data_IF_848739310838
#
_entry.id   IF_848739310838
#
_cell.length_a   1.000
_cell.length_b   1.000
_cell.length_c   1.000
_cell.angle_alpha   90.00
_cell.angle_beta   90.00
_cell.angle_gamma   90.00
#
_symmetry.space_group_name_H-M   'P 1'
#
loop_
_entity.id
_entity.type
_entity.pdbx_description
1 polymer ?
#
# COMPACT_ATOMS: atom_id res chain seq x y z
N UNK A 1 13.91 -36.29 -16.72
CA UNK A 1 13.15 -34.84 -15.87
C UNK A 1 12.86 -33.42 -16.60
N UNK A 2 11.88 -33.19 -16.68
CA UNK A 2 11.09 -32.17 -17.31
C UNK A 2 11.32 -30.83 -16.51
N UNK A 3 12.11 -29.96 -16.79
CA UNK A 3 12.26 -28.80 -16.21
C UNK A 3 10.88 -28.10 -16.28
N UNK A 4 9.34 -28.49 -15.54
CA UNK A 4 8.40 -27.80 -15.79
C UNK A 4 9.09 -26.01 -15.65
N UNK A 5 8.94 -24.88 -17.16
CA UNK A 5 9.11 -23.71 -16.86
C UNK A 5 8.03 -23.33 -16.30
N UNK A 6 8.23 -22.49 -15.36
CA UNK A 6 7.48 -21.46 -14.24
C UNK A 6 7.00 -20.41 -15.14
N UNK A 7 6.09 -20.18 -16.20
CA UNK A 7 5.62 -19.15 -16.51
C UNK A 7 5.32 -18.04 -15.48
N UNK A 8 6.72 -17.21 -15.95
CA UNK A 8 6.82 -15.64 -15.24
C UNK A 8 4.86 -15.67 -15.58
N UNK A 9 4.47 -14.74 -14.22
CA UNK A 9 3.05 -13.64 -14.74
C UNK A 9 3.73 -12.46 -14.47
N UNK A 10 3.99 -11.73 -16.16
CA UNK A 10 3.89 -10.64 -16.35
C UNK A 10 3.23 -9.64 -15.39
N UNK A 11 3.69 -8.96 -14.53
CA UNK A 11 2.44 -7.94 -13.59
C UNK A 11 2.83 -6.83 -14.14
N UNK A 12 1.11 -6.23 -14.42
CA UNK A 12 1.69 -4.70 -14.90
C UNK A 12 2.12 -4.04 -14.20
N UNK A 13 2.46 -2.65 -14.73
CA UNK A 13 3.81 -1.56 -13.49
C UNK A 13 3.06 -0.50 -14.02
N UNK A 14 2.47 0.27 -13.37
CA UNK A 14 1.35 1.37 -13.19
C UNK A 14 1.89 2.58 -12.60
N UNK A 15 3.44 2.71 -12.57
CA UNK A 15 4.26 4.07 -11.60
C UNK A 15 5.08 4.18 -12.50
N UNK A 16 5.76 5.74 -12.45
CA UNK A 16 7.30 5.97 -13.24
C UNK A 16 8.58 5.19 -12.78
N UNK A 17 9.27 5.02 -13.52
CA UNK A 17 10.73 4.41 -12.50
C UNK A 17 11.87 5.24 -13.47
N UNK A 18 12.43 4.79 -13.07
CA UNK A 18 14.27 5.68 -13.99
C UNK A 18 14.73 4.01 -14.39
N UNK A 19 14.84 2.96 -13.78
CA UNK A 19 15.21 1.38 -13.85
C UNK A 19 14.23 0.77 -13.12
N UNK A 20 14.39 -0.50 -14.05
CA UNK A 20 14.11 -1.84 -13.54
C UNK A 20 15.18 -2.73 -13.25
N UNK A 21 15.01 -2.95 -12.14
CA UNK A 21 15.99 -3.76 -11.36
C UNK A 21 15.68 -5.34 -10.17
N UNK A 22 16.47 -5.55 -10.69
CA UNK A 22 16.06 -7.64 -9.88
C UNK A 22 16.12 -6.81 -8.46
N UNK A 23 14.66 -7.49 -7.50
CA UNK A 23 14.53 -6.77 -6.40
C UNK A 23 15.77 -7.37 -5.47
N UNK A 24 16.45 -8.42 -5.58
CA UNK A 24 17.10 -9.12 -4.74
C UNK A 24 18.51 -8.51 -4.70
N UNK A 25 19.10 -7.65 -5.79
CA UNK A 25 20.33 -6.77 -5.85
C UNK A 25 20.12 -5.63 -4.90
N UNK A 26 18.68 -5.13 -5.30
CA UNK A 26 18.78 -4.21 -4.05
C UNK A 26 18.99 -4.11 -2.10
N UNK A 27 19.88 -3.75 -2.05
CA UNK A 27 20.28 -3.32 -0.71
C UNK A 27 19.41 -2.92 0.81
N UNK A 28 19.11 -3.57 1.22
CA UNK A 28 18.42 -2.77 2.35
C UNK A 28 19.08 -1.77 3.19
N UNK A 29 18.54 -0.70 3.30
CA UNK A 29 18.70 0.22 4.08
C UNK A 29 19.37 -0.40 6.03
N UNK A 30 20.51 -1.08 5.97
CA UNK A 30 20.86 -0.99 7.51
C UNK A 30 20.60 -0.57 8.50
N UNK A 31 20.25 0.83 8.92
CA UNK A 31 19.65 1.57 10.03
C UNK A 31 18.03 1.16 9.56
N UNK A 32 17.38 0.66 8.70
CA UNK A 32 15.87 0.52 9.14
C UNK A 32 15.25 -0.09 9.72
N UNK A 33 14.38 0.24 11.06
CA UNK A 33 14.13 -0.42 12.07
C UNK A 33 12.58 -0.84 12.17
N UNK A 34 12.12 -0.40 10.62
CA UNK A 34 11.01 -1.33 10.71
C UNK A 34 11.34 -2.64 10.14
N UNK A 35 10.45 -3.68 10.62
CA UNK A 35 10.37 -5.45 10.41
C UNK A 35 8.97 -5.74 9.90
N UNK A 36 8.98 -6.09 8.73
CA UNK A 36 7.88 -6.77 8.10
C UNK A 36 7.25 -7.64 8.57
N UNK A 37 6.62 -8.76 9.18
CA UNK A 37 5.97 -9.99 9.02
C UNK A 37 5.83 -10.45 8.10
N UNK A 38 5.59 -11.73 7.90
CA UNK A 38 5.36 -12.72 6.49
C UNK A 38 4.00 -12.26 6.05
N UNK A 39 2.93 -12.18 6.86
CA UNK A 39 1.40 -12.16 6.74
C UNK A 39 1.41 -10.92 6.02
N UNK A 40 2.07 -9.80 6.69
CA UNK A 40 1.63 -8.56 5.39
C UNK A 40 2.70 -8.63 4.39
N UNK A 41 4.45 -9.07 4.19
CA UNK A 41 4.43 -9.67 2.52
C UNK A 41 3.69 -10.31 1.84
N UNK A 42 3.28 -11.50 2.55
CA UNK A 42 2.37 -12.62 1.35
C UNK A 42 1.18 -11.64 0.85
N UNK A 43 0.20 -10.65 1.88
CA UNK A 43 -1.07 -10.06 1.60
C UNK A 43 -0.29 -8.66 0.35
N UNK A 44 1.30 -8.38 0.73
CA UNK A 44 1.02 -7.19 -0.51
C UNK A 44 1.32 -7.72 -1.86
N UNK A 45 2.59 -9.19 -1.82
CA UNK A 45 2.27 -9.93 -2.51
C UNK A 45 1.17 -10.38 -3.51
N UNK A 46 0.06 -11.06 -2.93
CA UNK A 46 -1.25 -10.61 -3.36
C UNK A 46 -1.60 -10.19 -4.06
N UNK A 47 -1.91 -8.72 -3.53
CA UNK A 47 -2.35 -7.40 -4.41
C UNK A 47 -1.62 -7.17 -5.50
N UNK A 48 -0.39 -7.16 -4.97
CA UNK A 48 0.62 -6.71 -6.59
C UNK A 48 0.27 -7.86 -7.41
N UNK A 49 -0.20 -9.07 -7.42
CA UNK A 49 -0.06 -10.20 -8.27
C UNK A 49 -1.76 -10.06 -8.91
N UNK A 50 -2.24 -9.32 -8.30
CA UNK A 50 -3.44 -8.87 -9.14
C UNK A 50 -3.36 -8.15 -10.91
N UNK A 51 -4.06 -8.77 -11.38
CA UNK A 51 -3.38 -8.17 -12.99
C UNK A 51 -4.30 -6.63 -13.16
N UNK A 52 -5.15 -5.99 -12.40
CA UNK A 52 -5.85 -4.96 -12.92
C UNK A 52 -4.88 -3.92 -11.70
N UNK A 53 -4.38 -4.58 -10.66
CA UNK A 53 -3.74 -3.65 -9.36
C UNK A 53 -2.29 -3.79 -10.26
N UNK A 54 -1.75 -4.72 -10.22
CA UNK A 54 -0.58 -4.64 -10.83
C UNK A 54 0.74 -3.91 -9.28
N UNK A 55 1.73 -3.53 -10.15
CA UNK A 55 2.95 -2.66 -9.59
C UNK A 55 2.26 -0.92 -9.88
N UNK A 56 2.23 -0.36 -8.45
CA UNK A 56 1.51 1.14 -8.02
C UNK A 56 2.86 1.93 -7.69
N UNK A 57 3.41 1.39 -7.17
CA UNK A 57 4.67 2.32 -6.37
C UNK A 57 6.09 1.51 -6.34
N UNK A 58 6.69 2.50 -6.84
CA UNK A 58 8.44 2.24 -7.18
C UNK A 58 8.86 1.79 -5.68
N UNK A 59 10.50 1.14 -5.62
CA UNK A 59 11.12 1.49 -5.19
C UNK A 59 12.49 2.88 -4.56
N UNK A 60 12.14 3.18 -3.84
CA UNK A 60 13.20 4.51 -3.98
C UNK A 60 14.71 4.14 -3.37
N UNK A 61 15.76 4.28 -4.37
CA UNK A 61 17.12 4.11 -3.64
C UNK A 61 18.02 5.30 -3.37
N UNK A 62 18.55 5.57 -2.59
CA UNK A 62 19.53 6.55 -2.73
C UNK A 62 20.63 6.29 -3.56
N UNK A 63 21.20 7.77 -4.46
CA UNK A 63 22.25 8.17 -5.52
C UNK A 63 23.36 7.37 -4.45
N UNK A 64 23.53 7.89 -3.10
CA UNK A 64 24.48 8.67 -2.53
C UNK A 64 25.09 7.34 -1.89
N UNK A 65 24.11 6.56 -1.05
CA UNK A 65 24.16 5.33 -0.40
C UNK A 65 23.99 3.94 -0.93
N UNK A 66 23.61 4.21 -2.18
CA UNK A 66 22.64 2.95 -2.73
C UNK A 66 22.12 1.89 -1.96
N UNK A 67 21.58 2.37 -0.47
CA UNK A 67 20.34 1.50 -0.05
C UNK A 67 18.88 2.43 -0.29
N UNK A 68 17.73 1.05 -0.09
CA UNK A 68 16.72 1.44 -0.09
C UNK A 68 16.44 2.33 0.94
N UNK A 69 15.58 3.09 0.73
CA UNK A 69 14.75 4.40 1.28
C UNK A 69 13.56 4.30 1.92
N UNK A 70 12.71 3.97 0.69
CA UNK A 70 11.66 3.25 0.60
C UNK A 70 11.12 2.42 -0.12
N UNK A 71 10.05 1.16 0.47
CA UNK A 71 9.48 0.63 -0.31
C UNK A 71 10.25 -1.06 0.33
N UNK A 72 10.72 -1.19 1.38
CA UNK A 72 11.54 -2.57 1.99
C UNK A 72 10.41 -3.74 1.75
N UNK A 73 9.54 -3.28 2.12
CA UNK A 73 8.34 -4.43 2.10
C UNK A 73 7.61 -4.96 0.94
N UNK A 74 8.01 -3.81 0.05
CA UNK A 74 7.54 -4.06 -1.53
C UNK A 74 8.65 -4.99 -2.29
N UNK A 75 9.96 -5.07 -1.94
CA UNK A 75 10.96 -5.46 -2.23
C UNK A 75 10.98 -7.11 -1.74
N UNK A 76 10.40 -6.91 -0.48
CA UNK A 76 10.38 -8.69 0.17
C UNK A 76 8.97 -9.36 -0.60
N UNK A 77 8.03 -8.42 -1.16
CA UNK A 77 6.99 -8.92 -1.51
C UNK A 77 7.22 -9.45 -3.53
N UNK A 78 8.15 -8.66 -3.82
CA UNK A 78 8.99 -8.70 -5.01
C UNK A 78 9.54 -10.32 -5.07
N UNK A 79 10.29 -10.65 -4.18
CA UNK A 79 10.97 -11.06 -4.52
C UNK A 79 10.65 -12.54 -4.25
N UNK A 80 9.21 -12.46 -2.93
CA UNK A 80 8.23 -13.51 -3.05
C UNK A 80 7.52 -14.32 -4.22
N UNK A 81 7.30 -12.99 -4.99
CA UNK A 81 6.83 -13.64 -6.50
C UNK A 81 7.46 -13.60 -7.39
N UNK A 82 9.11 -13.80 -7.33
CA UNK A 82 9.99 -14.08 -8.39
C UNK A 82 9.95 -12.79 -8.80
N UNK A 83 10.09 -11.90 -8.55
CA UNK A 83 9.53 -10.70 -9.96
C UNK A 83 11.52 -10.43 -10.02
N UNK A 84 11.65 -10.20 -11.70
CA UNK A 84 13.25 -10.22 -12.46
C UNK A 84 13.39 -8.77 -12.27
N UNK A 85 12.10 -7.99 -12.68
CA UNK A 85 12.18 -6.13 -12.84
C UNK A 85 11.19 -5.40 -12.07
N UNK A 86 11.64 -4.99 -11.53
CA UNK A 86 11.01 -3.98 -10.60
C UNK A 86 11.13 -2.18 -10.55
N UNK A 87 10.19 -1.92 -10.48
CA UNK A 87 10.66 -0.36 -10.85
C UNK A 87 11.35 0.39 -9.56
N UNK A 88 12.41 1.16 -9.65
CA UNK A 88 13.11 1.79 -9.17
C UNK A 88 13.59 3.06 -9.47
N UNK A 89 12.89 4.02 -8.47
CA UNK A 89 14.26 5.48 -8.67
C UNK A 89 15.04 5.82 -7.93
N UNK A 90 16.47 6.59 -8.24
CA UNK A 90 16.94 6.73 -7.64
C UNK A 90 16.68 8.75 -7.49
N UNK A 91 17.35 8.86 -5.72
CA UNK A 91 16.90 10.12 -5.38
C UNK A 91 18.20 10.31 -4.66
N UNK A 92 18.77 11.78 -4.61
CA UNK A 92 19.37 12.67 -4.27
C UNK A 92 19.32 13.15 -2.83
N UNK A 93 19.43 12.65 -1.67
CA UNK A 93 19.26 13.48 -0.45
C UNK A 93 20.82 14.24 -0.24
N UNK A 94 20.40 15.39 0.52
CA UNK A 94 21.13 16.50 1.12
C UNK A 94 22.17 15.83 2.19
N UNK A 95 21.95 14.87 2.71
CA UNK A 95 23.37 14.33 3.88
C UNK A 95 22.32 12.87 4.32
N UNK A 96 23.06 11.97 5.08
CA UNK A 96 22.96 10.96 5.07
C UNK A 96 22.02 10.90 6.59
N UNK A 97 22.22 11.78 7.18
CA UNK A 97 20.52 12.33 7.98
C UNK A 97 19.45 12.45 7.79
N UNK A 98 19.71 13.32 6.42
CA UNK A 98 18.26 13.58 5.64
C UNK A 98 17.60 12.54 4.61
N UNK A 99 18.35 11.56 4.26
CA UNK A 99 18.07 10.70 3.99
C UNK A 99 18.01 9.16 5.02
N UNK A 100 18.00 9.37 5.88
CA UNK A 100 17.42 8.64 7.56
C UNK A 100 16.28 8.74 7.83
N UNK A 101 16.03 10.32 8.02
CA UNK A 101 14.83 10.89 8.28
C UNK A 101 13.47 10.85 7.29
N UNK A 102 13.75 11.09 6.00
CA UNK A 102 13.01 10.23 5.40
C UNK A 102 12.75 9.06 5.37
N UNK A 103 13.31 8.14 5.49
CA UNK A 103 13.03 6.28 5.47
C UNK A 103 12.30 6.61 6.63
N UNK A 104 12.34 7.31 8.16
CA UNK A 104 11.62 7.29 9.28
C UNK A 104 9.95 7.75 9.14
N UNK A 105 10.31 8.95 8.57
CA UNK A 105 8.71 9.14 8.31
C UNK A 105 8.03 8.72 7.14
N UNK A 106 8.23 8.00 6.18
CA UNK A 106 7.74 7.51 5.14
C UNK A 106 6.30 6.39 5.97
N UNK A 107 6.92 5.62 7.12
CA UNK A 107 6.00 4.55 7.79
C UNK A 107 5.39 5.96 8.78
N UNK A 108 5.87 6.29 9.86
CA UNK A 108 5.59 7.51 10.21
C UNK A 108 4.36 7.83 10.24
N UNK A 109 4.33 8.64 9.16
CA UNK A 109 3.36 10.05 8.59
C UNK A 109 2.23 8.71 8.83
N UNK A 110 2.27 7.73 8.04
CA UNK A 110 0.53 7.29 7.57
C UNK A 110 0.20 6.58 8.91
N UNK A 111 0.77 6.72 10.10
CA UNK A 111 0.10 6.28 11.45
C UNK A 111 -0.25 6.93 12.01
N UNK A 112 -0.38 8.34 11.57
CA UNK A 112 -1.54 9.41 11.88
C UNK A 112 -2.92 9.56 11.44
N UNK A 113 -3.06 9.15 10.35
CA UNK A 113 -4.24 9.29 9.61
C UNK A 113 -5.17 8.71 10.26
N UNK A 114 -6.43 9.02 10.40
CA UNK A 114 -7.34 8.39 11.33
C UNK A 114 -8.54 8.14 9.82
N UNK A 115 -9.73 7.03 10.39
CA UNK A 115 -10.25 6.65 9.48
C UNK A 115 -11.42 6.83 9.58
N UNK A 116 -12.35 7.29 8.54
CA UNK A 116 -13.87 7.84 8.47
C UNK A 116 -14.55 6.24 8.60
N UNK A 117 -15.06 5.98 9.24
CA UNK A 117 -15.73 5.09 9.12
C UNK A 117 -17.20 4.93 8.74
N UNK A 118 -17.83 5.85 7.90
CA UNK A 118 -18.84 6.21 7.45
C UNK A 118 -18.56 6.07 5.76
N UNK A 119 -17.42 6.56 5.67
CA UNK A 119 -17.00 7.00 3.85
C UNK A 119 -16.47 5.19 3.53
N UNK A 120 -15.53 4.94 4.95
CA UNK A 120 -14.88 3.63 4.91
C UNK A 120 -16.03 2.26 4.45
N UNK A 121 -17.47 2.48 5.11
CA UNK A 121 -18.18 1.97 4.99
C UNK A 121 -19.15 1.82 3.66
N UNK A 122 -19.11 2.92 3.08
CA UNK A 122 -19.68 3.29 1.91
C UNK A 122 -18.53 2.94 0.50
N UNK A 123 -17.79 2.77 0.71
CA UNK A 123 -16.48 2.92 -0.53
C UNK A 123 -16.61 0.85 -0.11
N UNK A 124 -16.34 0.08 0.90
CA UNK A 124 -16.59 -1.06 1.06
C UNK A 124 -17.89 -1.33 0.42
N UNK A 125 -19.13 -0.62 0.64
CA UNK A 125 -20.29 -1.22 -0.15
C UNK A 125 -20.19 -0.73 -1.55
N UNK A 126 -19.76 0.04 -1.80
CA UNK A 126 -20.05 0.23 -3.61
C UNK A 126 -18.95 -1.32 -4.27
N UNK A 127 -17.78 -1.31 -4.00
CA UNK A 127 -16.63 -2.17 -4.82
C UNK A 127 -17.53 -3.75 -4.68
N UNK A 128 -18.42 -3.63 -2.92
CA UNK A 128 -19.07 -5.01 -3.58
C UNK A 128 -19.92 -5.03 -4.41
N UNK A 129 -20.70 -3.63 -4.43
CA UNK A 129 -22.21 -3.72 -5.44
C UNK A 129 -21.29 -3.95 -6.59
N UNK A 130 -20.11 -3.79 -7.35
CA UNK A 130 -19.11 -3.72 -8.29
C UNK A 130 -18.71 -5.08 -8.61
N UNK A 131 -18.92 -6.06 -7.86
CA UNK A 131 -18.53 -7.52 -7.48
C UNK A 131 -16.85 -7.54 -7.40
N UNK A 132 -16.31 -6.64 -6.77
CA UNK A 132 -14.91 -5.96 -6.53
C UNK A 132 -14.38 -7.06 -5.14
N UNK A 133 -13.39 -8.38 -5.42
CA UNK A 133 -13.07 -8.85 -4.49
C UNK A 133 -12.43 -8.19 -3.19
N UNK A 134 -13.39 -7.91 -1.90
CA UNK A 134 -12.95 -7.20 -1.07
C UNK A 134 -11.73 -7.48 -0.19
N UNK A 135 -11.10 -8.44 -0.65
CA UNK A 135 -9.96 -9.19 -0.22
C UNK A 135 -8.61 -8.33 -0.87
N UNK A 136 -8.43 -7.35 -1.31
CA UNK A 136 -7.60 -6.95 -2.11
C UNK A 136 -7.78 -5.50 -1.31
N UNK A 137 -8.75 -5.21 -0.82
CA UNK A 137 -8.44 -3.56 0.32
C UNK A 137 -7.64 -3.48 1.39
N UNK A 138 -6.75 -5.02 1.47
CA UNK A 138 -5.59 -5.11 2.95
C UNK A 138 -6.37 -5.24 4.09
N UNK A 139 -7.87 -5.00 4.00
CA UNK A 139 -8.41 -5.06 5.42
C UNK A 139 -8.71 -6.90 5.96
N UNK A 140 -9.03 -6.74 7.27
CA UNK A 140 -9.43 -8.07 7.06
C UNK A 140 -10.74 -8.11 7.08
N UNK A 141 -11.25 -10.09 7.26
CA UNK A 141 -12.73 -10.06 7.26
C UNK A 141 -13.76 -9.50 8.06
N UNK A 142 -12.99 -9.43 9.41
CA UNK A 142 -13.68 -8.97 10.44
C UNK A 142 -13.12 -7.49 10.59
N UNK A 143 -12.34 -6.92 10.23
CA UNK A 143 -12.56 -5.30 9.66
C UNK A 143 -13.88 -4.72 8.71
N UNK A 144 -13.62 -5.18 7.77
CA UNK A 144 -14.55 -5.38 6.59
C UNK A 144 -15.94 -5.62 7.08
N UNK A 145 -16.35 -6.47 7.94
CA UNK A 145 -17.59 -7.01 8.90
C UNK A 145 -18.16 -5.90 9.72
N UNK A 146 -17.05 -5.37 10.39
CA UNK A 146 -16.87 -4.44 11.26
C UNK A 146 -17.49 -2.87 10.75
N UNK A 147 -16.86 -2.64 9.57
CA UNK A 147 -17.67 -1.01 9.30
C UNK A 147 -19.14 -1.42 8.37
N UNK A 148 -19.10 -2.57 7.82
CA UNK A 148 -20.28 -2.96 6.58
C UNK A 148 -22.05 -2.91 7.90
N UNK A 149 -21.40 -3.91 8.94
CA UNK A 149 -22.34 -4.16 9.72
C UNK A 149 -22.49 -3.61 11.40
N UNK A 150 -21.54 -2.82 11.63
CA UNK A 150 -21.13 -2.55 12.47
C UNK A 150 -21.87 -1.09 12.92
N UNK A 151 -21.74 -0.94 14.50
CA UNK A 151 -22.56 0.24 14.78
C UNK A 151 -22.47 1.94 14.49
N UNK A 152 -21.65 1.85 13.21
CA UNK A 152 -21.17 3.12 12.39
C UNK A 152 -22.13 3.30 11.53
N UNK A 153 -23.69 2.34 11.37
CA UNK A 153 -24.80 2.97 10.84
C UNK A 153 -25.30 4.18 11.95
N UNK A 154 -24.69 4.94 12.48
CA UNK A 154 -25.42 6.15 12.91
C UNK A 154 -26.47 6.21 11.50
N UNK A 155 -27.59 6.36 11.92
CA UNK A 155 -28.53 6.38 10.95
C UNK A 155 -28.62 8.47 10.70
N UNK A 156 -27.93 8.45 9.64
CA UNK A 156 -27.36 10.01 9.21
C UNK A 156 -29.47 10.22 8.68
N UNK A 157 -30.15 10.06 9.24
CA UNK A 157 -31.64 10.42 9.61
C UNK A 157 -31.68 11.59 10.48
N UNK A 158 -30.60 11.78 11.29
CA UNK A 158 -31.33 12.76 12.66
C UNK A 158 -29.57 13.84 12.70
N UNK A 159 -29.30 13.96 11.93
CA UNK A 159 -28.42 15.36 11.93
C UNK A 159 -29.04 16.32 10.84
N UNK A 160 -30.45 16.91 11.46
CA UNK A 160 -30.56 18.23 10.27
C UNK A 160 -29.47 19.34 11.50
N UNK A 161 -29.22 19.74 10.87
CA UNK A 161 -27.82 20.90 11.01
C UNK A 161 -29.24 21.91 10.71
N UNK A 162 -29.69 23.02 11.61
CA UNK A 162 -30.37 24.24 11.53
C UNK A 162 -29.29 25.38 12.26
N UNK A 163 -29.64 26.29 10.81
CA UNK A 163 -28.65 27.50 10.55
C UNK A 163 -29.16 28.22 11.72
N UNK A 164 -28.32 28.74 12.75
CA UNK A 164 -28.72 28.95 13.76
C UNK A 164 -29.23 30.76 13.92
N UNK A 165 -28.70 31.21 12.57
CA UNK A 165 -29.59 32.65 12.33
C UNK A 165 -30.73 32.89 11.25
N UNK A 166 -31.38 31.81 10.32
CA UNK A 166 -31.86 31.63 9.69
C UNK A 166 -32.89 30.26 9.74
N UNK A 167 -32.86 29.64 10.58
CA UNK A 167 -33.40 28.43 11.13
C UNK A 167 -33.27 27.17 9.60
N UNK A 168 -32.34 27.52 8.93
CA UNK A 168 -33.13 26.72 7.38
C UNK A 168 -32.26 25.17 7.78
N UNK A 169 -32.62 24.22 7.55
CA UNK A 169 -32.39 22.83 8.29
C UNK A 169 -31.73 22.11 6.56
N UNK A 170 -30.09 21.69 6.73
CA UNK A 170 -30.04 20.84 5.84
C UNK A 170 -29.12 19.33 6.38
#
# INVERSE_FOLDING_TARGET
MTKKKTEQVEIPIHCKYDKLIDPAKLKPHPANPWKHPDSQIDLLAKIMAKSDIGIRHEIIVSKSSGFIVEGHCRREAAIRLNIKKYPVVYQEFESEATERAVMLNDNKISEFAEVDGLIMADNLTELDQLNYPLEFTALSADEIKNYVEGPTKINNQDKTIECPECGHIW
#
